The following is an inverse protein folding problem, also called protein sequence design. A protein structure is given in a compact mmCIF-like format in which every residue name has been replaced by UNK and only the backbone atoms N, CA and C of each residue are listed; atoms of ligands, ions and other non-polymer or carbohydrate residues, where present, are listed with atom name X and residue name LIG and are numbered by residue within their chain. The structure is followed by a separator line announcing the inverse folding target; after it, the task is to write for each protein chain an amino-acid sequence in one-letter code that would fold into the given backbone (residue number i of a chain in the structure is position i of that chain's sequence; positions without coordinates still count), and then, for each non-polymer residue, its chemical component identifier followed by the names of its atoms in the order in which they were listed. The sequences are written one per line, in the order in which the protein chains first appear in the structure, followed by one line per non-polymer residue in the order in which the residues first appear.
data_IF_927390653501
#
_entry.id   IF_927390653501
#
_cell.length_a   1.000
_cell.length_b   1.000
_cell.length_c   1.000
_cell.angle_alpha   90.00
_cell.angle_beta   90.00
_cell.angle_gamma   90.00
#
_symmetry.space_group_name_H-M   'P 1'
#
loop_
_entity.id
_entity.type
_entity.pdbx_description
1 polymer ?
#
# COMPACT_ATOMS: atom_id res chain seq x y z
N UNK A 1 -1.53 -51.47 16.12
CA UNK A 1 -1.36 -52.81 16.36
C UNK A 1 -2.99 -53.23 15.62
N UNK A 2 -3.13 -53.59 14.32
CA UNK A 2 -4.44 -54.12 13.97
C UNK A 2 -5.30 -55.02 15.03
N UNK A 3 -6.17 -54.70 15.28
CA UNK A 3 -7.32 -55.43 15.98
C UNK A 3 -8.23 -56.73 15.55
N UNK A 4 -7.85 -57.76 15.18
CA UNK A 4 -8.29 -58.81 14.43
C UNK A 4 -9.57 -58.85 15.15
N UNK A 5 -10.52 -58.05 14.42
CA UNK A 5 -12.05 -58.73 14.67
C UNK A 5 -12.70 -60.44 14.45
N UNK A 6 -13.08 -60.61 15.29
CA UNK A 6 -13.42 -62.12 15.13
C UNK A 6 -14.62 -62.17 14.20
N UNK A 7 -14.53 -63.27 13.44
CA UNK A 7 -15.69 -63.46 12.29
C UNK A 7 -17.20 -63.25 12.83
N UNK A 8 -17.49 -63.48 14.10
CA UNK A 8 -19.07 -63.41 14.72
C UNK A 8 -18.89 -62.55 15.31
N UNK A 9 -18.11 -61.55 15.18
CA UNK A 9 -18.07 -60.16 16.32
C UNK A 9 -18.53 -59.01 15.09
N UNK A 10 -17.30 -59.58 13.61
CA UNK A 10 -17.69 -58.80 12.34
C UNK A 10 -19.53 -58.61 11.95
N UNK A 11 -19.54 -60.12 11.97
CA UNK A 11 -21.01 -60.28 12.11
C UNK A 11 -22.26 -59.85 12.52
N UNK A 12 -21.96 -59.31 13.90
CA UNK A 12 -22.89 -59.09 15.17
C UNK A 12 -22.48 -57.69 15.01
N UNK A 13 -21.35 -56.71 14.37
CA UNK A 13 -21.52 -55.42 14.26
C UNK A 13 -22.81 -54.77 14.16
N UNK A 14 -22.79 -53.31 14.65
CA UNK A 14 -23.71 -52.34 14.88
C UNK A 14 -24.07 -52.12 12.88
N UNK A 15 -22.82 -52.11 11.94
CA UNK A 15 -23.23 -51.83 10.19
C UNK A 15 -23.80 -53.23 9.76
N UNK A 16 -23.99 -54.31 9.91
CA UNK A 16 -23.98 -55.18 9.25
C UNK A 16 -25.23 -55.91 10.48
N UNK A 17 -25.08 -56.57 11.47
CA UNK A 17 -25.86 -57.37 12.59
C UNK A 17 -27.73 -56.71 12.70
N UNK A 18 -26.78 -55.22 13.24
CA UNK A 18 -28.49 -54.48 13.38
C UNK A 18 -28.78 -54.47 11.99
N UNK A 19 -28.57 -53.77 11.02
CA UNK A 19 -28.98 -53.96 9.93
C UNK A 19 -30.07 -55.00 9.14
N UNK A 20 -29.16 -56.44 9.64
CA UNK A 20 -30.00 -57.20 8.93
C UNK A 20 -31.30 -57.38 10.13
N UNK A 21 -31.19 -57.10 11.64
CA UNK A 21 -32.06 -57.38 12.06
C UNK A 21 -33.33 -56.53 12.17
N UNK A 22 -32.87 -55.31 11.43
CA UNK A 22 -34.26 -54.81 11.26
C UNK A 22 -35.01 -54.88 9.44
N UNK A 23 -34.39 -55.74 9.08
CA UNK A 23 -34.66 -56.06 7.75
C UNK A 23 -35.77 -57.57 7.96
N UNK A 24 -35.32 -58.14 8.80
CA UNK A 24 -35.31 -59.58 9.19
C UNK A 24 -37.07 -58.89 9.73
N UNK A 25 -36.74 -58.01 10.43
CA UNK A 25 -38.36 -57.46 11.46
C UNK A 25 -39.27 -56.76 10.29
N UNK A 26 -38.60 -56.15 9.30
CA UNK A 26 -39.89 -55.65 8.55
C UNK A 26 -40.04 -56.87 7.61
N UNK A 27 -39.49 -57.82 7.21
CA UNK A 27 -39.89 -58.98 6.37
C UNK A 27 -40.67 -59.88 6.97
N UNK A 28 -40.59 -60.30 8.67
CA UNK A 28 -41.57 -60.57 9.48
C UNK A 28 -42.56 -59.99 9.38
N UNK A 29 -42.95 -58.71 9.97
CA UNK A 29 -43.73 -57.75 9.16
C UNK A 29 -44.93 -58.12 8.07
N UNK A 30 -44.27 -58.19 7.44
CA UNK A 30 -44.72 -58.08 5.49
C UNK A 30 -44.93 -59.24 5.39
N UNK A 31 -44.14 -60.44 5.57
CA UNK A 31 -44.94 -62.04 5.60
C UNK A 31 -44.80 -62.12 3.75
N UNK A 32 -43.73 -61.52 3.07
CA UNK A 32 -44.03 -61.76 1.51
C UNK A 32 -43.43 -63.32 1.27
N UNK A 33 -44.07 -63.43 0.35
CA UNK A 33 -44.29 -64.91 -0.52
C UNK A 33 -42.81 -65.09 -0.87
N UNK A 34 -41.83 -64.42 -1.30
CA UNK A 34 -40.50 -64.62 -1.32
C UNK A 34 -39.14 -63.96 -0.38
N UNK A 35 -39.45 -64.71 1.16
CA UNK A 35 -38.47 -63.62 2.07
C UNK A 35 -37.25 -63.30 1.68
N UNK A 36 -36.46 -64.16 0.86
CA UNK A 36 -35.14 -63.89 0.66
C UNK A 36 -34.94 -63.05 -0.53
N UNK A 37 -36.09 -62.79 -1.62
CA UNK A 37 -35.75 -61.70 -2.79
C UNK A 37 -36.08 -60.58 -2.04
N UNK A 38 -37.15 -60.93 -1.20
CA UNK A 38 -37.57 -59.05 -0.44
C UNK A 38 -36.45 -59.06 0.30
N UNK A 39 -35.87 -59.48 1.35
CA UNK A 39 -35.05 -59.52 2.17
C UNK A 39 -33.32 -58.56 1.14
N UNK A 40 -32.93 -59.17 0.65
CA UNK A 40 -32.32 -58.86 -0.52
C UNK A 40 -32.53 -57.57 -1.32
N UNK A 41 -33.92 -57.21 -1.59
CA UNK A 41 -33.81 -55.97 -2.22
C UNK A 41 -34.05 -54.85 -1.02
N UNK A 42 -34.77 -55.39 0.04
CA UNK A 42 -34.55 -54.69 1.27
C UNK A 42 -33.46 -53.96 1.41
N UNK A 43 -32.68 -54.81 1.86
CA UNK A 43 -31.22 -54.40 1.73
C UNK A 43 -30.64 -53.64 1.11
N UNK A 44 -30.89 -54.15 -0.18
CA UNK A 44 -30.36 -52.94 -1.72
C UNK A 44 -30.90 -51.87 -1.11
N UNK A 45 -32.22 -50.95 -1.27
CA UNK A 45 -32.86 -50.27 -0.82
C UNK A 45 -32.35 -49.25 0.63
N UNK A 46 -32.42 -50.17 1.74
CA UNK A 46 -31.74 -49.45 2.68
C UNK A 46 -30.19 -49.05 2.41
N UNK A 47 -29.33 -49.76 1.72
CA UNK A 47 -27.97 -49.25 1.27
C UNK A 47 -28.01 -47.90 0.29
N UNK A 48 -29.04 -47.66 -0.46
CA UNK A 48 -29.16 -46.90 -0.95
C UNK A 48 -29.87 -45.25 -0.41
N UNK A 49 -30.89 -45.70 0.35
CA UNK A 49 -31.22 -44.40 1.28
C UNK A 49 -30.36 -44.21 2.28
N UNK A 50 -29.51 -44.96 3.14
CA UNK A 50 -28.44 -44.63 3.73
C UNK A 50 -27.68 -43.85 3.04
N UNK A 51 -26.72 -44.32 1.64
CA UNK A 51 -25.93 -43.40 0.92
C UNK A 51 -26.56 -41.76 0.58
N UNK A 52 -27.75 -42.07 0.16
CA UNK A 52 -28.32 -40.99 -0.05
C UNK A 52 -28.75 -39.83 1.50
N UNK A 53 -28.44 -40.30 2.69
CA UNK A 53 -28.45 -39.47 3.57
C UNK A 53 -27.42 -38.68 3.67
N UNK A 54 -26.09 -39.59 4.14
CA UNK A 54 -24.89 -39.11 3.75
C UNK A 54 -24.62 -38.03 2.70
N UNK A 55 -24.53 -38.60 1.52
CA UNK A 55 -24.50 -37.35 0.60
C UNK A 55 -24.99 -36.01 0.92
N UNK A 56 -26.77 -36.32 1.50
CA UNK A 56 -27.56 -34.91 1.56
C UNK A 56 -26.56 -34.11 2.52
N UNK A 57 -26.02 -35.19 3.93
CA UNK A 57 -25.50 -34.32 5.25
C UNK A 57 -23.87 -33.71 4.44
N UNK A 58 -23.10 -34.65 3.71
CA UNK A 58 -22.07 -34.05 3.14
C UNK A 58 -22.43 -32.70 2.35
N UNK A 59 -23.62 -32.70 1.69
CA UNK A 59 -23.40 -31.79 0.66
C UNK A 59 -24.20 -30.16 1.84
N UNK A 60 -25.11 -30.32 2.76
CA UNK A 60 -25.28 -28.97 3.87
C UNK A 60 -23.77 -28.93 4.41
N UNK A 61 -22.74 -29.76 4.81
CA UNK A 61 -22.14 -29.68 5.50
C UNK A 61 -21.03 -28.73 4.71
N UNK A 62 -21.02 -28.66 3.25
CA UNK A 62 -20.26 -28.31 2.17
C UNK A 62 -20.90 -26.91 1.82
N UNK A 63 -22.05 -26.58 2.32
CA UNK A 63 -23.08 -25.58 2.14
C UNK A 63 -22.74 -24.41 3.13
N UNK A 64 -22.74 -25.06 4.48
CA UNK A 64 -22.18 -24.23 5.81
C UNK A 64 -21.22 -23.80 5.49
N UNK A 65 -20.12 -25.00 5.34
CA UNK A 65 -18.76 -24.16 5.23
C UNK A 65 -18.49 -22.59 3.72
N UNK A 66 -19.09 -22.87 3.33
CA UNK A 66 -18.93 -21.66 1.91
C UNK A 66 -19.87 -20.47 2.50
N UNK A 67 -20.70 -20.87 3.30
CA UNK A 67 -22.03 -19.78 3.53
C UNK A 67 -20.83 -19.35 4.90
N UNK A 68 -20.10 -19.55 5.68
CA UNK A 68 -19.18 -19.47 6.72
C UNK A 68 -17.59 -18.41 5.96
N UNK A 69 -17.27 -19.17 4.69
CA UNK A 69 -16.31 -18.61 4.52
C UNK A 69 -16.96 -17.13 3.79
N UNK A 70 -17.97 -17.06 2.71
CA UNK A 70 -18.36 -16.20 2.23
C UNK A 70 -18.74 -14.82 3.14
N UNK A 71 -19.35 -15.45 4.16
CA UNK A 71 -19.39 -14.15 5.48
C UNK A 71 -17.91 -13.41 6.15
N UNK A 72 -17.21 -14.55 6.34
CA UNK A 72 -15.74 -13.70 6.68
C UNK A 72 -14.87 -12.75 5.76
N UNK A 73 -15.17 -13.21 4.49
CA UNK A 73 -14.56 -12.48 3.28
C UNK A 73 -15.38 -11.41 3.21
N UNK A 74 -16.53 -11.20 3.48
CA UNK A 74 -17.62 -9.67 3.52
C UNK A 74 -16.92 -8.95 4.34
N UNK A 75 -17.06 -9.40 5.44
CA UNK A 75 -16.28 -8.97 6.68
C UNK A 75 -15.21 -8.40 6.80
N UNK A 76 -13.95 -9.20 6.42
CA UNK A 76 -12.60 -8.54 5.98
C UNK A 76 -12.82 -7.52 4.71
N UNK A 77 -13.57 -7.58 3.71
CA UNK A 77 -13.56 -6.88 2.47
C UNK A 77 -14.56 -5.35 2.84
N UNK A 78 -15.38 -5.09 3.69
CA UNK A 78 -16.00 -4.32 4.90
C UNK A 78 -14.70 -3.82 5.52
N UNK A 79 -14.06 -4.31 6.31
CA UNK A 79 -12.88 -3.96 7.18
C UNK A 79 -12.15 -2.94 6.59
N UNK A 80 -11.41 -3.89 5.31
CA UNK A 80 -10.60 -3.15 4.75
C UNK A 80 -10.85 -1.48 4.13
N UNK A 81 -12.12 -2.03 3.42
CA UNK A 81 -12.68 -0.69 2.86
C UNK A 81 -13.41 0.38 3.81
N UNK A 82 -13.46 0.03 5.09
CA UNK A 82 -13.36 1.50 6.06
C UNK A 82 -12.28 1.71 6.85
N UNK A 83 -10.82 0.68 6.88
CA UNK A 83 -10.24 1.18 6.95
C UNK A 83 -9.31 2.32 5.83
N UNK A 84 -9.51 2.06 4.37
CA UNK A 84 -8.89 2.88 3.35
C UNK A 84 -9.40 3.79 3.71
N UNK A 85 -11.00 4.06 3.64
CA UNK A 85 -11.42 5.29 4.11
C UNK A 85 -10.81 6.66 5.32
N UNK A 86 -10.81 5.66 5.85
CA UNK A 86 -10.00 6.54 7.30
C UNK A 86 -9.08 6.93 6.94
N UNK A 87 -8.27 6.29 5.97
CA UNK A 87 -6.51 6.71 5.41
C UNK A 87 -7.03 7.58 4.70
N UNK A 88 -7.99 7.81 3.30
CA UNK A 88 -8.52 8.61 2.71
C UNK A 88 -9.01 9.87 3.42
N UNK A 89 -9.76 9.64 4.61
CA UNK A 89 -10.06 10.89 4.75
C UNK A 89 -9.36 11.19 5.92
N UNK A 90 -8.09 10.91 6.61
CA UNK A 90 -7.27 11.58 7.39
C UNK A 90 -5.75 12.36 6.61
N UNK A 91 -5.52 11.72 5.58
CA UNK A 91 -4.94 12.42 4.74
C UNK A 91 -5.98 13.83 4.41
N UNK A 92 -7.13 13.72 3.88
CA UNK A 92 -7.45 14.93 3.29
C UNK A 92 -8.02 16.06 4.09
N UNK A 93 -8.05 15.30 5.78
CA UNK A 93 -8.26 16.07 7.47
C UNK A 93 -6.66 17.42 7.14
N UNK A 94 -5.89 16.42 6.62
CA UNK A 94 -4.43 16.86 7.29
C UNK A 94 -4.34 18.20 5.70
N UNK A 95 -4.72 17.69 4.43
CA UNK A 95 -4.27 18.62 4.01
C UNK A 95 -5.17 19.75 3.53
N UNK A 96 -6.24 19.26 4.75
CA UNK A 96 -7.38 21.19 4.45
C UNK A 96 -6.85 21.60 5.26
N UNK A 97 -6.16 21.31 6.77
CA UNK A 97 -5.53 21.77 7.79
C UNK A 97 -4.44 22.60 7.35
N UNK A 98 -3.44 21.84 6.59
CA UNK A 98 -2.73 22.73 6.07
C UNK A 98 -2.12 23.68 5.20
N UNK A 99 -3.70 23.70 4.06
CA UNK A 99 -4.35 25.06 3.40
C UNK A 99 -4.78 26.22 4.10
N UNK A 100 -5.37 25.65 5.21
CA UNK A 100 -5.79 26.39 6.06
C UNK A 100 -4.71 27.46 6.89
N UNK A 101 -3.50 26.99 7.34
CA UNK A 101 -2.86 27.31 8.09
C UNK A 101 -1.71 28.15 6.93
N UNK A 102 -1.82 27.95 5.59
CA UNK A 102 -0.99 28.63 4.45
C UNK A 102 -1.71 30.04 4.45
N UNK A 103 -3.23 29.82 4.58
CA UNK A 103 -4.57 31.19 4.71
C UNK A 103 -4.46 31.87 5.34
N UNK A 104 -3.90 31.74 6.46
CA UNK A 104 -3.90 32.43 7.51
C UNK A 104 -2.62 33.23 7.66
N UNK A 105 -1.55 32.49 7.36
CA UNK A 105 -0.06 32.71 7.45
C UNK A 105 -0.36 34.16 6.31
N UNK A 106 1.07 35.25 7.67
CA UNK A 106 1.41 36.33 7.44
C UNK A 106 2.46 36.25 6.78
N UNK A 107 3.34 35.25 6.61
CA UNK A 107 4.68 35.22 6.30
C UNK A 107 4.91 33.35 6.21
N UNK A 108 5.07 33.21 4.69
CA UNK A 108 5.33 31.97 4.19
C UNK A 108 6.26 31.20 4.35
N UNK A 109 7.07 31.89 5.06
CA UNK A 109 8.48 31.30 5.15
C UNK A 109 8.76 31.20 6.56
N UNK A 110 7.75 31.11 7.52
CA UNK A 110 7.55 30.37 9.27
C UNK A 110 7.12 28.81 8.55
N UNK A 111 6.23 28.99 7.32
CA UNK A 111 5.99 27.11 7.32
C UNK A 111 6.63 26.36 6.22
N UNK A 112 7.43 27.09 5.88
CA UNK A 112 8.19 25.87 4.89
C UNK A 112 8.55 24.68 5.88
N UNK A 113 8.86 24.42 6.62
CA UNK A 113 9.14 23.18 7.34
C UNK A 113 8.19 22.62 7.33
N UNK A 114 6.53 23.27 7.88
CA UNK A 114 5.47 22.35 7.59
C UNK A 114 4.84 22.34 6.26
N UNK A 115 5.43 22.52 5.43
CA UNK A 115 5.50 22.30 3.75
C UNK A 115 6.24 20.99 3.27
N UNK A 116 7.55 21.02 3.80
CA UNK A 116 8.61 19.78 3.68
C UNK A 116 7.87 18.84 4.78
N UNK A 117 7.68 18.89 5.71
CA UNK A 117 7.20 18.05 5.83
C UNK A 117 5.74 17.39 5.77
N UNK A 118 4.80 18.18 5.08
CA UNK A 118 3.20 17.85 4.65
C UNK A 118 4.11 17.01 3.28
N UNK A 119 5.06 17.28 2.14
CA UNK A 119 5.03 17.20 0.72
C UNK A 119 5.75 15.97 0.77
N UNK A 120 6.69 15.39 1.93
CA UNK A 120 7.00 14.01 2.42
C UNK A 120 5.87 13.10 2.60
N UNK A 121 4.60 13.34 3.38
CA UNK A 121 3.98 12.61 3.78
C UNK A 121 3.23 12.29 2.89
N UNK A 122 2.63 13.72 1.71
CA UNK A 122 1.38 13.38 0.51
C UNK A 122 2.22 12.51 -0.57
N UNK A 123 3.47 12.87 -0.89
CA UNK A 123 4.38 11.94 -1.77
C UNK A 123 4.91 11.08 -1.54
N UNK A 124 4.76 10.61 -0.10
CA UNK A 124 5.78 9.28 0.02
C UNK A 124 7.58 9.46 -0.16
N UNK A 125 7.71 10.62 -0.68
CA UNK A 125 9.40 11.43 -1.31
C UNK A 125 10.22 10.82 0.18
N UNK A 126 11.48 9.88 -0.35
CA UNK A 126 12.81 9.37 0.76
C UNK A 126 13.12 11.12 1.81
N UNK A 127 13.05 12.14 0.88
CA UNK A 127 13.90 13.27 1.44
C UNK A 127 12.39 14.54 0.18
N UNK A 128 12.65 15.50 1.10
CA UNK A 128 12.13 16.62 0.94
C UNK A 128 12.64 17.93 1.41
N UNK A 129 13.36 18.63 0.48
CA UNK A 129 14.65 20.12 0.73
C UNK A 129 13.97 21.36 0.24
N UNK A 130 14.09 22.48 0.71
CA UNK A 130 13.83 23.45 0.02
C UNK A 130 15.30 24.47 -0.06
N UNK A 131 15.37 24.77 -1.03
CA UNK A 131 16.87 25.72 -0.93
C UNK A 131 16.04 27.23 -1.59
N UNK A 132 16.64 28.40 -0.95
CA UNK A 132 16.71 29.86 -1.33
C UNK A 132 17.61 29.89 -2.11
N UNK A 133 17.85 30.37 -3.36
CA UNK A 133 18.69 31.28 -4.18
C UNK A 133 19.24 32.74 -3.34
N UNK A 134 20.46 32.48 -3.21
CA UNK A 134 21.09 33.33 -2.47
C UNK A 134 22.10 33.91 -2.80
N UNK A 135 22.69 35.29 -3.17
CA UNK A 135 23.97 35.53 -3.52
C UNK A 135 24.85 34.73 -2.16
N UNK A 136 26.60 34.70 -2.56
CA UNK A 136 27.11 34.07 -1.46
C UNK A 136 27.84 35.12 -1.30
N UNK A 137 28.23 35.32 0.67
CA UNK A 137 28.85 35.93 1.48
C UNK A 137 29.95 36.17 1.12
N UNK A 138 30.60 37.58 1.16
CA UNK A 138 32.01 38.16 1.23
C UNK A 138 32.51 37.78 2.96
N UNK A 139 33.56 37.73 3.00
CA UNK A 139 34.67 38.14 4.42
C UNK A 139 34.74 39.30 4.56
N UNK A 140 33.84 39.93 5.66
CA UNK A 140 33.79 41.29 6.55
C UNK A 140 35.39 41.93 6.84
N UNK A 141 35.74 42.60 6.23
CA UNK A 141 37.15 43.99 6.74
C UNK A 141 36.88 44.56 7.71
N UNK A 142 37.64 44.76 8.60
CA UNK A 142 37.42 46.21 9.99
C UNK A 142 37.31 47.50 8.86
N UNK A 143 36.00 48.17 8.54
CA UNK A 143 35.61 49.12 8.33
C UNK A 143 35.03 49.05 6.94
N UNK A 144 34.26 48.09 6.93
CA UNK A 144 33.16 47.75 5.99
C UNK A 144 31.53 47.91 6.17
N UNK A 145 31.04 48.24 5.53
CA UNK A 145 29.47 48.64 5.57
C UNK A 145 28.88 47.43 5.88
N UNK A 146 27.09 47.85 6.32
CA UNK A 146 26.13 46.29 6.79
C UNK A 146 26.05 45.97 5.56
N UNK A 147 26.05 46.15 4.52
CA UNK A 147 26.19 45.79 3.14
C UNK A 147 26.96 45.03 2.22
N UNK A 148 28.36 45.19 2.52
CA UNK A 148 29.47 44.53 2.25
C UNK A 148 30.10 43.22 2.38
N UNK A 149 29.03 42.35 3.38
CA UNK A 149 28.62 41.11 3.12
C UNK A 149 28.00 40.58 2.01
N UNK A 150 27.54 41.21 1.30
CA UNK A 150 27.04 40.63 -0.10
C UNK A 150 27.45 40.66 -1.16
N UNK A 151 27.53 39.94 -2.07
CA UNK A 151 28.56 40.10 -2.97
C UNK A 151 27.92 39.54 -4.67
N UNK A 152 26.79 41.06 -4.33
CA UNK A 152 26.17 41.41 -6.05
C UNK A 152 26.69 40.73 -7.29
N UNK A 153 27.89 40.54 -7.60
CA UNK A 153 28.70 40.49 -8.72
C UNK A 153 28.75 39.15 -8.85
N UNK A 154 28.72 38.01 -7.74
CA UNK A 154 28.94 36.74 -8.38
C UNK A 154 27.84 35.79 -8.28
N UNK A 155 27.84 34.86 -9.27
CA UNK A 155 26.77 33.68 -9.56
C UNK A 155 25.93 33.16 -8.13
N UNK A 156 24.79 33.61 -7.87
CA UNK A 156 24.18 32.88 -7.33
C UNK A 156 24.14 31.35 -7.22
N UNK A 157 23.74 31.26 -5.56
CA UNK A 157 24.02 29.32 -5.20
C UNK A 157 22.30 29.56 -4.45
N UNK A 158 22.60 27.94 -4.31
CA UNK A 158 21.24 27.39 -3.52
C UNK A 158 21.60 27.18 -2.13
N UNK A 159 21.20 28.28 -1.08
CA UNK A 159 21.66 27.41 -0.25
C UNK A 159 20.23 26.45 0.58
N UNK A 160 20.26 25.50 1.15
CA UNK A 160 19.33 24.49 1.83
C UNK A 160 18.78 24.88 2.96
N UNK A 161 17.82 25.44 3.55
CA UNK A 161 17.64 26.17 4.33
C UNK A 161 16.15 25.31 5.23
N UNK A 162 15.51 24.36 4.89
CA UNK A 162 14.65 23.02 5.36
C UNK A 162 14.84 22.22 4.60
N UNK A 163 14.83 21.05 5.71
CA UNK A 163 14.74 19.46 5.12
C UNK A 163 13.77 18.77 6.21
N UNK A 164 13.96 17.85 5.41
CA UNK A 164 12.92 16.45 6.23
C UNK A 164 13.93 16.09 7.49
N UNK A 165 13.61 15.30 8.67
CA UNK A 165 13.90 15.00 9.71
C UNK A 165 15.40 14.12 9.50
N UNK A 166 15.30 13.12 8.18
CA UNK A 166 16.16 12.26 7.88
C UNK A 166 17.37 12.74 7.50
N UNK A 167 17.09 13.83 6.53
CA UNK A 167 18.33 14.67 5.59
C UNK A 167 18.52 16.08 5.88
N UNK A 168 18.18 16.31 7.34
CA UNK A 168 18.56 17.68 7.91
C UNK A 168 20.48 18.08 7.97
N UNK A 169 20.93 16.98 7.21
CA UNK A 169 22.27 17.30 7.03
C UNK A 169 22.58 18.25 6.19
N UNK A 170 21.29 18.37 4.97
CA UNK A 170 21.70 19.24 3.81
C UNK A 170 21.15 20.62 4.51
N UNK A 171 21.14 21.12 5.44
CA UNK A 171 20.46 22.52 5.99
C UNK A 171 21.90 23.12 6.39
N UNK A 172 22.50 24.14 5.06
CA UNK A 172 23.09 25.06 5.02
C UNK A 172 24.13 24.06 4.43
N UNK A 173 23.92 23.36 3.60
CA UNK A 173 24.56 23.03 2.01
C UNK A 173 24.12 24.11 1.10
N UNK A 174 25.30 24.01 0.25
CA UNK A 174 25.15 24.70 -0.85
C UNK A 174 25.72 24.40 -2.11
N UNK A 175 24.77 24.91 -2.96
CA UNK A 175 24.85 23.98 -4.86
C UNK A 175 25.36 25.37 -5.12
N UNK A 176 26.58 24.76 -5.64
CA UNK A 176 27.12 25.88 -6.87
C UNK A 176 26.85 26.16 -8.35
N UNK A 177 26.47 27.10 -8.75
CA UNK A 177 26.10 27.03 -10.27
C UNK A 177 27.00 25.96 -11.38
N UNK A 178 26.70 24.94 -11.96
CA UNK A 178 26.73 24.19 -12.81
C UNK A 178 27.62 22.69 -12.06
N UNK A 179 26.96 22.87 -10.74
CA UNK A 179 27.11 21.92 -9.84
C UNK A 179 25.98 20.83 -9.48
N UNK A 180 25.27 20.89 -10.43
CA UNK A 180 24.08 20.08 -10.51
C UNK A 180 22.99 20.47 -11.38
N UNK A 181 21.87 19.17 -11.52
CA UNK A 181 20.78 19.77 -12.54
C UNK A 181 20.26 20.76 -12.11
N UNK A 182 19.47 20.90 -10.85
CA UNK A 182 18.87 21.71 -9.73
C UNK A 182 18.85 22.92 -10.06
N UNK A 183 19.53 23.47 -10.72
CA UNK A 183 19.65 25.18 -11.64
C UNK A 183 18.99 24.97 -12.73
N UNK A 184 18.63 24.10 -13.20
CA UNK A 184 17.81 24.18 -15.23
C UNK A 184 16.47 24.61 -14.85
N UNK A 185 16.76 24.34 -13.30
CA UNK A 185 15.04 24.94 -13.29
C UNK A 185 14.41 26.15 -13.43
N UNK A 186 15.63 27.15 -13.21
CA UNK A 186 15.95 28.50 -13.23
C UNK A 186 16.19 29.03 -14.76
N UNK A 187 16.20 28.13 -15.76
CA UNK A 187 16.29 28.06 -17.28
C UNK A 187 15.17 28.79 -17.95
N UNK A 188 14.72 29.63 -18.53
CA UNK A 188 13.74 29.81 -19.32
C UNK A 188 13.85 28.78 -20.27
N UNK A 189 12.82 27.91 -20.56
CA UNK A 189 13.09 27.38 -22.02
C UNK A 189 12.41 27.59 -23.24
N UNK A 190 13.22 27.97 -24.51
CA UNK A 190 13.21 28.19 -25.26
C UNK A 190 12.15 27.20 -26.19
N UNK A 191 11.70 27.41 -27.08
CA UNK A 191 10.80 26.93 -27.92
C UNK A 191 11.74 26.50 -29.00
N UNK A 192 11.52 25.66 -30.23
CA UNK A 192 12.46 25.26 -31.86
C UNK A 192 12.60 26.62 -32.24
N UNK A 193 12.31 27.70 -31.99
CA UNK A 193 11.91 28.98 -32.45
C UNK A 193 12.54 30.23 -32.01
N UNK A 194 13.47 30.02 -30.57
CA UNK A 194 13.86 30.81 -30.20
C UNK A 194 12.63 31.63 -29.28
N UNK A 195 11.65 31.47 -29.04
CA UNK A 195 10.99 31.76 -28.34
C UNK A 195 10.33 31.49 -26.75
N UNK A 196 10.30 32.65 -25.79
CA UNK A 196 10.06 31.69 -24.35
C UNK A 196 8.75 31.09 -24.07
N UNK A 197 8.77 29.79 -23.96
CA UNK A 197 7.06 29.29 -23.54
C UNK A 197 6.41 29.33 -22.71
N UNK A 198 5.65 30.19 -22.58
CA UNK A 198 4.86 30.97 -21.97
C UNK A 198 3.87 29.33 -21.01
N UNK A 199 4.53 29.01 -19.94
CA UNK A 199 4.00 27.75 -18.98
C UNK A 199 2.83 28.24 -18.10
N UNK A 200 1.70 27.51 -18.03
CA UNK A 200 0.99 27.82 -17.17
C UNK A 200 0.82 27.07 -16.33
N UNK A 201 1.60 26.32 -16.45
CA UNK A 201 2.24 24.79 -15.39
C UNK A 201 3.35 25.63 -14.76
N UNK A 202 3.68 25.11 -13.26
CA UNK A 202 4.53 25.31 -12.27
C UNK A 202 6.17 24.68 -13.38
N UNK A 203 7.32 25.40 -13.15
CA UNK A 203 8.57 25.33 -13.71
C UNK A 203 9.32 24.18 -12.82
N UNK A 204 9.37 23.22 -13.43
CA UNK A 204 10.00 21.50 -12.77
C UNK A 204 10.94 20.72 -13.51
N UNK A 205 11.89 19.95 -12.84
CA UNK A 205 13.05 19.65 -13.32
C UNK A 205 12.62 17.89 -12.84
N UNK A 206 12.02 17.02 -13.40
CA UNK A 206 12.00 15.34 -13.33
C UNK A 206 13.19 14.66 -13.91
N UNK A 207 13.85 14.01 -13.08
CA UNK A 207 14.75 12.88 -13.29
C UNK A 207 14.11 11.35 -13.11
N UNK A 208 13.99 10.83 -13.88
CA UNK A 208 12.85 9.35 -13.48
C UNK A 208 13.98 8.57 -12.57
N UNK A 209 14.98 8.75 -13.22
CA UNK A 209 16.46 7.61 -12.99
C UNK A 209 18.12 8.48 -12.95
N UNK A 210 18.27 8.82 -11.29
CA UNK A 210 18.98 9.82 -11.21
C UNK A 210 20.55 9.31 -11.19
N UNK A 211 21.04 7.93 -11.61
CA UNK A 211 22.15 6.69 -11.92
C UNK A 211 22.41 7.58 -13.18
N UNK A 212 21.39 7.40 -14.24
CA UNK A 212 21.58 7.70 -15.61
C UNK A 212 22.13 9.92 -16.29
N UNK A 213 21.88 10.17 -15.11
CA UNK A 213 22.15 11.55 -15.12
C UNK A 213 23.56 12.01 -14.48
N UNK A 214 24.30 12.03 -15.31
CA UNK A 214 25.45 12.25 -14.75
C UNK A 214 25.88 13.99 -13.73
N UNK A 215 25.01 14.71 -14.21
CA UNK A 215 24.66 16.09 -14.12
C UNK A 215 24.68 16.35 -12.10
N UNK A 216 24.04 14.99 -11.73
CA UNK A 216 23.30 15.22 -10.45
C UNK A 216 24.65 14.85 -9.40
N UNK A 217 23.93 16.01 -8.62
CA UNK A 217 24.94 16.21 -7.58
C UNK A 217 24.97 14.96 -5.81
N UNK A 218 25.24 14.92 -5.72
CA UNK A 218 25.01 14.16 -4.28
C UNK A 218 25.77 14.26 -3.32
N UNK A 219 25.31 14.49 -2.28
CA UNK A 219 26.53 14.92 -1.12
C UNK A 219 26.74 14.24 -0.11
N UNK A 220 26.16 12.52 -0.64
CA UNK A 220 26.58 11.75 0.71
C UNK A 220 27.28 10.40 -0.32
N UNK A 221 26.32 9.43 -0.44
CA UNK A 221 26.55 8.29 -1.47
C UNK A 221 25.73 8.48 -2.44
N UNK A 222 25.84 8.05 -4.03
CA UNK A 222 25.02 7.93 -4.66
C UNK A 222 23.85 6.89 -4.91
N UNK A 223 22.91 7.35 -5.15
CA UNK A 223 21.68 6.46 -4.77
C UNK A 223 20.80 6.37 -5.47
N UNK A 224 20.25 5.15 -5.78
CA UNK A 224 18.97 5.19 -6.78
C UNK A 224 17.91 5.62 -5.96
N UNK A 225 16.82 5.89 -7.45
CA UNK A 225 15.80 6.93 -7.10
C UNK A 225 15.47 8.05 -8.36
N UNK A 226 14.36 8.38 -8.31
CA UNK A 226 14.22 9.79 -9.21
C UNK A 226 14.10 10.91 -8.06
N UNK A 227 14.36 12.01 -8.73
CA UNK A 227 14.66 13.60 -8.76
C UNK A 227 13.38 14.54 -8.85
N UNK A 228 12.94 15.66 -8.18
CA UNK A 228 12.17 16.29 -8.84
C UNK A 228 12.40 17.80 -8.36
N UNK A 229 12.80 18.15 -8.69
CA UNK A 229 13.01 20.18 -8.32
C UNK A 229 12.23 20.54 -9.22
N UNK A 230 11.04 22.25 -7.92
CA UNK A 230 10.42 22.62 -8.40
C UNK A 230 10.41 24.40 -8.07
N UNK A 231 10.50 25.17 -9.23
CA UNK A 231 10.38 26.48 -8.59
C UNK A 231 9.28 26.97 -7.94
N UNK A 232 9.73 27.77 -6.66
CA UNK A 232 8.50 27.85 -5.88
C UNK A 232 8.41 29.18 -6.13
N UNK A 233 7.67 30.21 -6.33
CA UNK A 233 7.57 31.51 -7.18
C UNK A 233 6.71 32.76 -6.08
#
# INVERSE_FOLDING_TARGET
MVDYVTDAEYLKSRDLGMVIAKGMAVMYESNPKNPVDFLAKWLLNYSQVERAQDDRTEALAVVELQVKQHAEARVQLNTQEAERKKEEEQVDEVKARFVEQIAEAQDLQDHLQGLTDHLQQFTNASAVYIGKLVAPKKPIKDGDDDQAHVDDTSEKIILFSHADKEHEFLVDKVLNKGSGLTFDVFEDKLDEEGKLIEKEDLDHVLVKEVVREPRIHFYKVPRLGSYMAIRLQ
#
